data_IF_555047993596
#
_entry.id   IF_555047993596
#
_cell.length_a   1.000
_cell.length_b   1.000
_cell.length_c   1.000
_cell.angle_alpha   90.00
_cell.angle_beta   90.00
_cell.angle_gamma   90.00
#
_symmetry.space_group_name_H-M   'P 1'
#
loop_
_entity.id
_entity.type
_entity.pdbx_description
1 polymer ?
#
# COMPACT_ATOMS: atom_id res chain seq x y z
N UNK A 1 26.87 -21.89 41.88
CA UNK A 1 25.66 -23.81 41.16
C UNK A 1 26.37 -24.58 40.94
N UNK A 2 25.66 -25.27 41.27
CA UNK A 2 25.94 -26.78 41.35
C UNK A 2 26.35 -27.50 39.66
N UNK A 3 27.75 -27.92 39.08
CA UNK A 3 27.73 -28.29 37.94
C UNK A 3 27.71 -29.91 37.65
N UNK A 4 26.60 -30.44 38.24
CA UNK A 4 25.84 -31.34 38.20
C UNK A 4 25.15 -31.70 36.94
N UNK A 5 25.67 -32.61 35.96
CA UNK A 5 25.23 -32.83 34.96
C UNK A 5 23.73 -33.61 34.87
N UNK A 6 22.67 -33.12 34.89
CA UNK A 6 21.33 -33.67 34.85
C UNK A 6 20.27 -33.92 33.27
N UNK A 7 20.11 -35.64 33.44
CA UNK A 7 19.23 -35.68 32.18
C UNK A 7 18.52 -35.95 32.28
N UNK A 8 17.36 -34.79 31.89
CA UNK A 8 15.84 -34.74 32.35
C UNK A 8 15.15 -33.35 32.22
N UNK A 9 13.89 -33.29 31.92
CA UNK A 9 13.34 -32.20 31.95
C UNK A 9 13.22 -31.34 32.99
N UNK A 10 14.36 -29.95 33.15
CA UNK A 10 14.36 -28.85 34.22
C UNK A 10 13.18 -28.05 34.36
N UNK A 11 13.00 -27.66 35.22
CA UNK A 11 11.44 -26.19 35.21
C UNK A 11 12.37 -25.46 35.74
N UNK A 12 13.06 -24.35 35.53
CA UNK A 12 13.73 -23.38 35.99
C UNK A 12 12.39 -21.72 35.89
N UNK A 13 12.20 -21.58 36.81
CA UNK A 13 10.83 -20.61 36.99
C UNK A 13 11.83 -19.01 37.24
N UNK A 14 11.80 -18.36 36.32
CA UNK A 14 12.40 -17.51 36.19
C UNK A 14 11.37 -16.06 35.72
N UNK A 15 10.93 -15.90 37.23
CA UNK A 15 10.13 -14.50 37.72
C UNK A 15 9.92 -13.47 37.56
N UNK A 16 11.42 -13.00 37.21
CA UNK A 16 12.01 -11.49 37.15
C UNK A 16 12.57 -11.21 35.84
N UNK A 17 11.86 -10.39 34.86
CA UNK A 17 12.64 -9.77 33.83
C UNK A 17 11.72 -9.13 32.97
N UNK A 18 12.20 -7.71 32.85
CA UNK A 18 11.36 -6.86 31.87
C UNK A 18 11.14 -7.95 30.39
N UNK A 19 10.01 -8.56 29.68
CA UNK A 19 10.06 -8.78 28.98
C UNK A 19 10.00 -7.23 27.93
N UNK A 20 10.26 -6.94 27.60
CA UNK A 20 10.73 -6.26 26.69
C UNK A 20 9.06 -6.29 25.76
N UNK A 21 7.83 -5.58 25.77
CA UNK A 21 6.82 -5.75 24.67
C UNK A 21 7.73 -5.14 23.10
N UNK A 22 8.08 -5.54 22.47
CA UNK A 22 8.27 -4.92 21.27
C UNK A 22 6.86 -4.61 20.32
N UNK A 23 6.53 -3.24 20.20
CA UNK A 23 5.84 -3.47 19.72
C UNK A 23 5.76 -3.53 17.89
N UNK A 24 5.28 -4.35 17.73
CA UNK A 24 5.20 -4.34 16.14
C UNK A 24 5.12 -3.46 14.96
N UNK A 25 5.70 -2.90 14.43
CA UNK A 25 5.15 -1.87 13.57
C UNK A 25 4.23 -2.13 12.80
N UNK A 26 3.16 -1.64 12.85
CA UNK A 26 2.10 -1.73 11.91
C UNK A 26 2.25 -0.50 10.39
N UNK A 27 3.33 0.43 10.75
CA UNK A 27 3.53 1.36 9.51
C UNK A 27 4.44 0.37 8.60
N UNK A 28 4.47 -0.54 8.19
CA UNK A 28 5.18 -1.34 7.02
C UNK A 28 4.23 -1.56 5.47
N UNK A 29 4.78 -0.38 4.77
CA UNK A 29 4.53 -0.77 3.68
C UNK A 29 4.59 -1.97 2.67
N UNK A 30 3.33 -2.29 1.87
CA UNK A 30 4.16 -3.36 1.06
C UNK A 30 3.08 -2.97 -0.39
N UNK A 31 4.19 -2.79 -1.39
CA UNK A 31 3.97 -2.35 -2.61
C UNK A 31 4.83 -3.28 -4.07
N UNK A 32 3.67 -3.26 -4.98
CA UNK A 32 3.86 -3.97 -5.92
C UNK A 32 4.02 -3.11 -7.07
N UNK A 33 4.64 -2.59 -8.19
CA UNK A 33 4.86 -1.69 -9.58
C UNK A 33 5.36 -2.45 -10.33
N UNK A 34 5.36 -1.74 -11.91
CA UNK A 34 6.58 -1.73 -12.46
C UNK A 34 7.24 -0.74 -12.38
N UNK A 35 8.24 -1.44 -13.28
CA UNK A 35 9.55 -0.18 -13.28
C UNK A 35 10.84 -1.01 -14.20
N UNK A 36 10.10 -0.37 -16.05
CA UNK A 36 11.18 -1.74 -16.81
C UNK A 36 12.79 -0.82 -16.73
N UNK A 37 13.04 0.27 -16.30
CA UNK A 37 14.34 0.60 -16.39
C UNK A 37 14.90 1.48 -14.93
N UNK A 38 14.05 0.44 -13.77
CA UNK A 38 14.92 0.69 -12.33
C UNK A 38 16.20 -0.14 -12.22
N UNK A 39 16.75 0.53 -11.54
CA UNK A 39 18.12 -0.28 -11.29
C UNK A 39 17.41 -1.84 -10.77
N UNK A 40 18.16 -2.74 -11.46
CA UNK A 40 17.80 -4.13 -11.53
C UNK A 40 18.34 -4.68 -9.73
N UNK A 41 19.49 -3.79 -9.28
CA UNK A 41 20.58 -4.39 -8.17
C UNK A 41 19.44 -4.57 -6.88
N UNK A 42 19.11 -2.90 -7.28
CA UNK A 42 18.07 -2.28 -5.78
C UNK A 42 16.81 -2.93 -6.33
N UNK A 43 16.19 -3.07 -7.14
CA UNK A 43 15.12 -3.74 -7.05
C UNK A 43 15.09 -5.01 -8.31
N UNK A 44 15.55 -6.13 -7.81
CA UNK A 44 15.37 -7.31 -8.54
C UNK A 44 14.00 -7.81 -9.10
N UNK A 45 14.04 -8.62 -10.17
CA UNK A 45 12.60 -8.91 -10.52
C UNK A 45 12.09 -9.76 -9.53
N UNK A 46 10.52 -9.94 -9.27
CA UNK A 46 9.69 -11.11 -8.58
C UNK A 46 10.23 -10.93 -6.86
N UNK A 47 11.44 -10.33 -7.05
CA UNK A 47 11.80 -10.50 -5.14
C UNK A 47 11.30 -9.32 -3.94
N UNK A 48 11.12 -9.80 -3.16
CA UNK A 48 10.43 -8.79 -2.30
C UNK A 48 11.97 -7.67 -1.77
N UNK A 49 11.82 -6.22 -1.82
CA UNK A 49 12.99 -5.65 -1.25
C UNK A 49 12.83 -4.68 -0.01
N UNK A 50 13.77 -4.90 0.77
CA UNK A 50 13.43 -3.69 2.07
C UNK A 50 14.14 -2.57 1.50
N UNK A 51 13.27 -1.20 1.76
CA UNK A 51 13.40 0.11 1.58
C UNK A 51 13.22 0.58 3.23
N UNK A 52 14.10 1.11 3.54
CA UNK A 52 14.60 2.26 4.96
C UNK A 52 14.28 3.73 4.59
N UNK A 53 15.14 3.96 3.12
CA UNK A 53 14.48 5.19 2.85
C UNK A 53 14.11 5.60 1.66
N UNK A 54 12.82 5.49 1.25
CA UNK A 54 11.61 5.69 0.59
C UNK A 54 11.98 7.00 -0.57
N UNK A 55 12.70 7.96 0.02
CA UNK A 55 12.70 8.86 -0.65
C UNK A 55 14.07 8.99 -1.14
N UNK A 56 15.25 8.44 -0.78
CA UNK A 56 16.79 7.80 -1.63
C UNK A 56 15.92 7.04 -2.55
N UNK A 57 15.12 6.02 -1.99
CA UNK A 57 14.92 5.07 -3.50
C UNK A 57 14.28 5.11 -5.07
N UNK A 58 13.97 6.79 -4.52
CA UNK A 58 13.05 7.55 -5.77
C UNK A 58 13.64 7.54 -7.31
N UNK A 59 15.24 7.80 -6.81
CA UNK A 59 16.38 8.01 -7.24
C UNK A 59 16.44 6.96 -8.49
N UNK A 60 16.54 5.71 -7.95
CA UNK A 60 16.84 4.41 -8.32
C UNK A 60 15.50 3.34 -9.07
N UNK A 61 14.53 4.61 -8.84
CA UNK A 61 13.04 3.52 -9.13
C UNK A 61 12.77 3.84 -10.89
N UNK A 62 14.03 4.53 -11.79
CA UNK A 62 13.51 4.68 -13.06
C UNK A 62 12.35 5.88 -13.49
N UNK A 63 12.31 5.97 -14.40
CA UNK A 63 10.91 6.85 -14.43
C UNK A 63 9.88 6.60 -15.54
N UNK A 64 9.84 5.25 -15.89
CA UNK A 64 8.72 4.15 -16.40
C UNK A 64 8.08 3.77 -15.57
N UNK A 65 7.13 3.06 -16.32
CA UNK A 65 6.29 2.40 -15.15
C UNK A 65 5.31 2.78 -13.81
N UNK A 66 4.96 2.71 -12.58
CA UNK A 66 4.08 2.87 -11.58
C UNK A 66 5.16 3.27 -10.37
N UNK A 67 6.37 2.36 -10.77
CA UNK A 67 7.37 2.70 -9.30
C UNK A 67 8.01 4.04 -9.06
N UNK A 68 8.04 4.78 -9.75
CA UNK A 68 8.74 6.43 -9.23
C UNK A 68 7.53 7.04 -8.73
N UNK A 69 6.35 7.42 -9.50
CA UNK A 69 5.15 7.72 -8.92
C UNK A 69 4.47 7.40 -7.47
N UNK A 70 4.42 5.83 -7.39
CA UNK A 70 4.34 5.31 -6.08
C UNK A 70 5.33 5.57 -5.21
N UNK A 71 6.56 5.47 -5.38
CA UNK A 71 7.28 6.01 -4.11
C UNK A 71 7.32 7.65 -3.79
N UNK A 72 7.25 8.13 -4.22
CA UNK A 72 7.03 9.91 -4.14
C UNK A 72 5.56 9.75 -3.61
N UNK A 73 4.59 9.47 -4.23
CA UNK A 73 3.58 8.90 -3.44
C UNK A 73 3.40 8.75 -1.88
N UNK A 74 4.75 8.07 -1.79
CA UNK A 74 4.77 7.60 0.14
C UNK A 74 5.29 8.50 0.11
N UNK A 75 6.34 9.29 -0.27
CA UNK A 75 7.54 9.90 0.22
C UNK A 75 7.08 11.47 1.12
N UNK A 76 6.14 11.87 0.17
CA UNK A 76 5.80 13.14 0.34
C UNK A 76 4.74 13.10 1.17
N UNK A 77 4.24 11.99 2.14
CA UNK A 77 3.54 11.97 3.38
C UNK A 77 4.18 11.52 4.42
N UNK A 78 5.01 10.48 4.41
CA UNK A 78 6.27 9.88 5.41
C UNK A 78 7.41 9.50 4.49
N UNK A 79 8.23 8.87 4.96
CA UNK A 79 8.81 7.71 4.93
C UNK A 79 9.46 6.26 5.88
N UNK A 80 8.06 5.82 5.31
CA UNK A 80 7.88 4.62 6.20
C UNK A 80 8.96 2.95 5.62
N UNK A 81 9.54 2.21 6.65
CA UNK A 81 9.59 1.31 5.98
C UNK A 81 9.02 0.50 4.94
N UNK A 82 9.04 -0.10 3.44
CA UNK A 82 8.63 -0.13 2.68
C UNK A 82 9.32 -1.25 1.63
N UNK A 83 8.48 -2.52 2.03
CA UNK A 83 8.67 -3.65 0.92
C UNK A 83 8.00 -3.21 -0.44
N UNK A 84 9.54 -3.56 -1.30
CA UNK A 84 8.74 -3.57 -2.89
C UNK A 84 8.97 -4.39 -3.66
N UNK A 85 8.12 -5.03 -4.75
CA UNK A 85 8.21 -6.32 -5.42
C UNK A 85 8.37 -5.70 -6.58
N UNK A 86 9.23 -5.59 -7.63
CA UNK A 86 8.64 -4.91 -8.69
C UNK A 86 8.33 -6.52 -10.03
N UNK A 87 7.73 -6.26 -10.66
CA UNK A 87 7.28 -6.81 -11.67
C UNK A 87 7.41 -6.65 -12.92
N UNK A 88 7.61 -7.28 -13.98
CA UNK A 88 7.59 -6.74 -15.40
C UNK A 88 6.25 -6.95 -16.25
N UNK A 89 6.75 -5.43 -16.76
CA UNK A 89 5.37 -5.05 -17.85
C UNK A 89 5.89 -6.18 -18.63
N UNK A 90 4.43 -5.94 -19.58
CA UNK A 90 4.01 -6.77 -21.07
C UNK A 90 3.11 -5.41 -21.68
N UNK A 91 3.30 -5.90 -23.22
CA UNK A 91 2.61 -4.58 -24.15
C UNK A 91 0.99 -5.15 -23.80
N UNK A 92 0.86 -6.52 -23.32
CA UNK A 92 -0.40 -6.69 -23.05
C UNK A 92 -0.91 -6.20 -21.92
N UNK A 93 -1.94 -5.46 -21.53
CA UNK A 93 -2.25 -5.46 -20.16
C UNK A 93 -3.06 -6.42 -19.25
N UNK A 94 -3.20 -7.43 -19.35
CA UNK A 94 -3.87 -8.82 -18.87
C UNK A 94 -2.31 -9.47 -18.47
N UNK A 95 -1.70 -9.52 -19.21
CA UNK A 95 -0.20 -10.15 -18.80
C UNK A 95 0.66 -9.43 -17.87
N UNK A 96 -0.16 -8.27 -18.33
CA UNK A 96 0.88 -7.11 -16.65
C UNK A 96 0.13 -7.08 -15.82
N UNK A 97 -1.26 -7.90 -15.64
CA UNK A 97 -1.88 -7.88 -14.56
C UNK A 97 -1.96 -9.36 -14.18
N UNK A 98 -1.83 -10.09 -14.71
CA UNK A 98 -1.11 -11.65 -14.37
C UNK A 98 0.04 -11.60 -13.20
N UNK A 99 0.93 -10.79 -14.14
CA UNK A 99 2.68 -10.52 -13.65
C UNK A 99 2.35 -9.44 -12.04
N UNK A 100 1.06 -8.93 -12.22
CA UNK A 100 0.79 -8.03 -10.36
C UNK A 100 0.45 -8.92 -9.84
N UNK A 101 -0.61 -10.02 -10.23
CA UNK A 101 -0.91 -10.85 -9.17
C UNK A 101 -0.02 -11.76 -8.93
N UNK A 102 0.91 -12.48 -9.72
CA UNK A 102 1.68 -13.79 -9.12
C UNK A 102 1.35 -14.61 -9.41
N UNK A 103 2.55 -15.87 -8.35
CA UNK A 103 2.26 -16.95 -8.51
C UNK A 103 2.86 -17.56 -7.05
N UNK A 104 1.88 -18.72 -6.72
CA UNK A 104 3.17 -19.55 -5.56
C UNK A 104 3.96 -20.48 -6.25
N UNK A 105 4.78 -20.37 -6.61
CA UNK A 105 5.46 -21.66 -7.51
C UNK A 105 6.67 -21.95 -5.92
N UNK A 106 7.17 -23.38 -6.51
CA UNK A 106 7.87 -24.53 -6.00
C UNK A 106 9.35 -23.54 -6.05
N UNK A 107 9.59 -22.89 -7.19
CA UNK A 107 10.29 -21.76 -7.26
C UNK A 107 10.48 -20.26 -6.68
N UNK A 108 9.86 -20.61 -5.69
CA UNK A 108 9.66 -19.24 -5.25
C UNK A 108 8.27 -18.53 -5.35
N UNK A 109 7.85 -17.11 -4.17
CA UNK A 109 6.67 -16.32 -4.76
C UNK A 109 7.14 -15.13 -5.68
N UNK A 110 5.76 -14.62 -6.66
CA UNK A 110 5.81 -14.08 -7.75
C UNK A 110 4.99 -12.67 -7.38
N UNK A 111 4.82 -11.82 -7.74
CA UNK A 111 4.13 -10.63 -7.50
C UNK A 111 3.36 -10.58 -6.43
N UNK A 112 2.07 -9.79 -6.21
CA UNK A 112 1.42 -9.79 -4.70
C UNK A 112 2.46 -10.98 -3.31
N UNK A 113 1.98 -12.10 -4.43
CA UNK A 113 2.63 -13.58 -3.44
C UNK A 113 4.03 -13.42 -2.73
N UNK A 114 4.89 -12.53 -3.51
CA UNK A 114 6.17 -12.06 -2.96
C UNK A 114 6.36 -11.30 -1.41
N UNK A 115 5.28 -10.31 -0.87
CA UNK A 115 4.81 -9.94 -0.14
C UNK A 115 4.64 -10.89 1.79
N UNK A 116 3.85 -11.97 1.45
CA UNK A 116 3.97 -12.98 2.09
C UNK A 116 5.50 -13.98 2.34
N UNK A 117 6.53 -13.61 2.20
CA UNK A 117 7.93 -14.39 2.02
C UNK A 117 8.67 -13.00 2.54
N UNK A 118 7.97 -12.28 2.60
CA UNK A 118 8.72 -10.89 3.22
C UNK A 118 9.55 -11.18 4.68
N UNK A 119 8.12 -11.51 5.77
CA UNK A 119 8.79 -11.56 7.07
C UNK A 119 9.53 -13.05 7.28
N UNK A 120 9.79 -13.49 6.96
CA UNK A 120 10.80 -14.81 6.73
C UNK A 120 11.94 -14.55 5.94
N UNK A 121 11.82 -13.64 4.81
CA UNK A 121 13.51 -13.48 4.20
C UNK A 121 13.75 -11.83 4.56
N UNK A 122 13.15 -11.05 5.25
CA UNK A 122 13.48 -9.63 5.51
C UNK A 122 13.59 -9.08 7.09
N UNK A 123 12.62 -9.88 7.66
CA UNK A 123 12.24 -9.67 9.21
C UNK A 123 11.05 -9.03 9.50
N UNK A 124 10.48 -8.54 8.34
CA UNK A 124 9.74 -7.22 8.89
C UNK A 124 8.18 -7.51 7.70
N UNK A 125 7.05 -7.71 8.41
CA UNK A 125 5.97 -7.83 7.39
C UNK A 125 5.11 -7.02 7.32
N UNK A 126 4.38 -6.47 5.98
CA UNK A 126 4.05 -5.74 5.54
C UNK A 126 2.15 -5.87 6.06
N UNK A 127 1.93 -4.62 6.87
CA UNK A 127 0.33 -4.36 7.19
C UNK A 127 -0.37 -3.12 6.20
N UNK A 128 0.03 -2.55 5.39
CA UNK A 128 -0.20 -1.57 4.61
C UNK A 128 0.24 -1.85 3.23
N UNK A 129 -1.02 -2.44 2.58
CA UNK A 129 -0.81 -3.01 1.31
C UNK A 129 -1.43 -2.18 -0.35
N UNK A 130 -0.56 -2.02 -1.24
CA UNK A 130 -1.34 -1.44 -2.72
C UNK A 130 -0.48 -1.71 -3.68
N UNK A 131 -1.06 -1.43 -5.02
CA UNK A 131 -0.46 -1.46 -6.23
C UNK A 131 -0.53 -0.78 -6.89
N UNK A 132 -0.36 0.60 -6.40
CA UNK A 132 -0.97 1.97 -7.13
C UNK A 132 -0.49 1.59 -8.97
N UNK A 133 -1.63 1.88 -9.62
CA UNK A 133 -1.98 2.31 -11.23
C UNK A 133 -2.21 1.03 -11.80
N UNK A 134 -1.79 -0.40 -10.60
CA UNK A 134 -1.94 -1.17 -11.54
C UNK A 134 -3.03 -2.06 -10.90
N UNK A 135 -3.69 -1.36 -9.95
CA UNK A 135 -5.37 -1.84 -8.73
C UNK A 135 -6.51 -2.57 -10.15
N UNK A 136 -6.05 -3.03 -10.93
CA UNK A 136 -7.38 -3.82 -11.36
C UNK A 136 -8.13 -4.27 -10.65
N UNK A 137 -9.38 -4.83 -11.69
CA UNK A 137 -10.91 -5.43 -10.60
C UNK A 137 -9.96 -6.74 -10.12
N UNK A 138 -8.98 -7.37 -11.19
CA UNK A 138 -8.46 -9.00 -10.64
C UNK A 138 -7.44 -8.44 -9.72
N UNK A 139 -6.32 -7.74 -9.73
CA UNK A 139 -5.23 -7.36 -8.99
C UNK A 139 -6.30 -6.46 -7.24
N UNK A 140 -7.43 -6.18 -7.48
CA UNK A 140 -7.73 -5.82 -6.16
C UNK A 140 -8.44 -6.75 -5.16
N UNK A 141 -9.14 -8.09 -6.09
CA UNK A 141 -9.54 -9.63 -5.72
C UNK A 141 -8.42 -9.56 -4.85
N UNK A 142 -7.42 -10.27 -5.59
CA UNK A 142 -5.96 -10.83 -5.36
C UNK A 142 -5.40 -10.08 -4.36
N UNK A 143 -4.97 -8.93 -3.95
CA UNK A 143 -4.74 -7.79 -2.91
C UNK A 143 -5.57 -8.20 -1.66
N UNK A 144 -7.14 -8.40 -1.84
CA UNK A 144 -8.08 -8.47 -0.74
C UNK A 144 -7.50 -10.12 0.35
N UNK A 145 -7.28 -11.23 -0.94
CA UNK A 145 -6.90 -12.40 -0.69
C UNK A 145 -5.34 -12.78 0.21
N UNK A 146 -4.35 -11.52 -0.62
CA UNK A 146 -3.33 -11.57 0.06
C UNK A 146 -3.06 -10.84 1.73
N UNK A 147 -4.02 -9.47 1.71
CA UNK A 147 -4.04 -8.57 2.82
C UNK A 147 -4.82 -9.33 4.22
N UNK A 148 -5.77 -10.72 3.80
CA UNK A 148 -6.04 -11.20 4.57
C UNK A 148 -5.09 -12.09 5.26
N UNK A 149 -3.96 -12.78 4.20
CA UNK A 149 -3.41 -13.74 4.88
C UNK A 149 -2.20 -12.72 5.82
N UNK A 150 -2.16 -11.57 5.37
CA UNK A 150 -1.19 -11.24 6.24
C UNK A 150 -1.58 -10.30 7.24
N UNK A 151 -3.01 -10.38 7.53
CA UNK A 151 -3.55 -9.42 8.45
C UNK A 151 -3.36 -7.81 8.17
N UNK A 152 -3.43 -7.69 6.95
CA UNK A 152 -2.72 -6.44 6.53
C UNK A 152 -4.56 -5.06 6.16
N UNK A 153 -4.16 -4.57 5.90
CA UNK A 153 -5.07 -3.46 5.10
C UNK A 153 -4.45 -2.94 3.66
N UNK A 154 -5.61 -3.26 2.46
CA UNK A 154 -4.58 -3.07 0.94
C UNK A 154 -6.26 -1.73 1.23
N UNK A 155 -5.46 -0.96 0.03
CA UNK A 155 -5.74 0.27 -0.66
C UNK A 155 -5.67 0.09 -1.95
N UNK A 156 -6.85 0.33 -2.79
CA UNK A 156 -7.23 0.16 -4.27
C UNK A 156 -7.80 1.41 -4.07
N UNK A 157 -7.45 1.84 -6.09
CA UNK A 157 -8.78 2.58 -6.40
C UNK A 157 -9.55 1.92 -7.45
N UNK A 158 -11.08 2.01 -7.45
CA UNK A 158 -11.76 1.50 -8.33
C UNK A 158 -11.25 2.45 -9.42
N UNK A 159 -11.56 1.35 -10.90
CA UNK A 159 -11.66 1.86 -11.91
C UNK A 159 -13.04 2.01 -12.43
N UNK A 160 -12.84 3.83 -12.51
CA UNK A 160 -14.28 4.13 -12.45
C UNK A 160 -14.22 5.91 -13.25
N UNK A 161 -14.75 5.83 -14.13
CA UNK A 161 -14.96 7.59 -14.08
C UNK A 161 -16.26 8.24 -13.61
N UNK A 162 -17.29 7.66 -13.14
CA UNK A 162 -18.56 8.31 -12.38
C UNK A 162 -18.10 8.12 -11.33
N UNK A 163 -19.14 8.55 -10.03
CA UNK A 163 -19.39 7.75 -9.01
C UNK A 163 -20.08 6.74 -9.39
N UNK A 164 -21.42 6.88 -9.84
CA UNK A 164 -22.08 5.68 -9.78
C UNK A 164 -21.28 4.40 -10.59
N UNK A 165 -20.65 4.68 -11.16
CA UNK A 165 -19.55 3.33 -11.62
C UNK A 165 -18.64 3.39 -10.38
N UNK A 166 -18.26 3.88 -9.69
CA UNK A 166 -17.44 3.80 -8.32
C UNK A 166 -18.30 2.88 -7.47
N UNK A 167 -19.15 3.10 -6.94
CA UNK A 167 -20.01 2.43 -6.30
C UNK A 167 -20.70 1.49 -6.95
N UNK A 168 -20.89 0.93 -8.43
CA UNK A 168 -20.59 -0.27 -9.13
C UNK A 168 -20.04 -1.31 -8.75
N UNK A 169 -18.58 -0.44 -9.12
CA UNK A 169 -17.34 -1.40 -8.38
C UNK A 169 -17.23 -1.80 -7.55
N UNK A 170 -17.91 -1.21 -6.32
CA UNK A 170 -17.46 -1.23 -5.11
C UNK A 170 -18.40 -2.29 -4.48
N UNK A 171 -19.56 -2.67 -5.19
CA UNK A 171 -20.87 -3.58 -5.28
C UNK A 171 -20.30 -5.64 -5.63
N UNK A 172 -18.67 -5.35 -5.95
CA UNK A 172 -17.96 -6.92 -6.51
C UNK A 172 -16.70 -7.10 -5.37
N UNK A 173 -16.89 -6.64 -3.99
CA UNK A 173 -16.32 -6.41 -3.08
C UNK A 173 -17.07 -6.73 -1.55
N UNK A 174 -16.95 -7.90 -0.90
CA UNK A 174 -17.03 -7.72 0.51
C UNK A 174 -16.11 -8.42 1.47
N UNK A 175 -14.58 -7.81 1.06
CA UNK A 175 -13.50 -7.74 1.81
C UNK A 175 -13.13 -6.53 2.81
N UNK A 176 -13.35 -7.13 4.48
CA UNK A 176 -12.87 -6.00 4.93
C UNK A 176 -11.55 -5.68 5.50
N UNK A 177 -10.56 -5.95 4.42
CA UNK A 177 -9.11 -5.97 4.54
C UNK A 177 -9.05 -4.68 3.03
N UNK A 178 -9.80 -4.25 2.71
CA UNK A 178 -10.28 -3.58 1.20
C UNK A 178 -10.94 -2.05 1.12
N UNK A 179 -10.04 -1.03 1.47
CA UNK A 179 -10.45 0.41 1.16
C UNK A 179 -10.34 0.69 -0.01
N UNK A 180 -11.65 0.87 -0.53
CA UNK A 180 -11.51 2.16 -1.84
C UNK A 180 -11.45 3.32 -2.17
N UNK A 181 -10.56 3.86 -2.48
CA UNK A 181 -10.47 5.28 -2.72
C UNK A 181 -10.92 6.08 -3.97
N UNK A 182 -11.45 6.74 -4.28
CA UNK A 182 -12.33 7.29 -5.62
C UNK A 182 -12.14 8.43 -5.24
N UNK A 183 -11.82 9.81 -6.46
CA UNK A 183 -10.99 9.54 -7.40
C UNK A 183 -9.30 9.47 -6.99
N UNK A 184 -8.49 9.94 -8.14
CA UNK A 184 -7.14 10.27 -7.66
C UNK A 184 -7.23 12.06 -7.22
N UNK A 185 -5.64 11.77 -7.11
CA UNK A 185 -4.96 13.31 -7.06
C UNK A 185 -4.78 13.94 -8.40
N UNK A 186 -4.30 15.21 -8.60
CA UNK A 186 -3.68 15.65 -9.32
C UNK A 186 -1.91 16.11 -9.02
N UNK A 187 -0.44 16.25 -9.14
CA UNK A 187 0.22 16.64 -8.86
C UNK A 187 1.24 16.88 -10.10
N UNK A 188 2.03 17.58 -10.07
CA UNK A 188 3.43 18.10 -10.39
C UNK A 188 4.34 17.48 -10.56
N UNK A 189 4.72 16.33 -12.20
CA UNK A 189 5.71 15.39 -11.74
C UNK A 189 6.78 16.63 -12.24
N UNK A 190 7.96 16.64 -11.70
CA UNK A 190 9.07 17.50 -11.88
C UNK A 190 9.76 16.29 -12.94
N UNK A 191 9.95 15.54 -13.44
CA UNK A 191 10.68 14.70 -14.35
C UNK A 191 10.11 14.43 -15.72
N UNK A 192 8.63 14.90 -15.71
CA UNK A 192 8.38 15.30 -17.14
C UNK A 192 8.00 16.92 -17.11
N UNK A 193 7.38 17.54 -15.91
CA UNK A 193 7.12 19.00 -15.88
C UNK A 193 6.14 18.67 -16.37
N UNK A 194 5.04 17.95 -16.57
CA UNK A 194 3.63 18.35 -16.47
C UNK A 194 2.83 17.71 -14.99
N UNK A 195 1.77 18.45 -15.18
CA UNK A 195 0.12 17.70 -14.06
C UNK A 195 0.38 16.18 -14.72
N UNK A 196 0.66 15.25 -13.70
CA UNK A 196 -0.47 13.96 -13.95
C UNK A 196 -1.10 13.51 -12.66
N UNK A 197 -1.70 12.31 -13.09
CA UNK A 197 -2.47 11.77 -11.91
C UNK A 197 -1.46 11.17 -10.58
N UNK A 198 -1.77 11.77 -9.83
CA UNK A 198 -1.01 10.89 -8.53
C UNK A 198 -2.00 10.26 -7.59
N UNK A 199 -1.41 8.86 -8.05
CA UNK A 199 -2.43 7.50 -7.27
C UNK A 199 -2.90 8.13 -6.03
N UNK A 200 -4.18 8.08 -5.42
CA UNK A 200 -4.61 8.06 -4.49
C UNK A 200 -4.25 6.74 -3.73
N UNK A 201 -4.29 5.65 -3.87
CA UNK A 201 -3.46 4.18 -3.52
C UNK A 201 -2.21 4.91 -2.57
N UNK A 202 -1.29 5.34 -3.74
CA UNK A 202 0.26 5.68 -2.96
C UNK A 202 0.19 6.42 -1.75
N UNK A 203 -0.68 7.39 -2.11
CA UNK A 203 -0.60 8.49 -1.20
C UNK A 203 -1.12 7.78 0.36
N UNK A 204 -2.26 7.35 -0.15
CA UNK A 204 -3.18 6.17 1.12
C UNK A 204 -2.17 5.34 1.89
N UNK A 205 -1.39 4.72 1.15
CA UNK A 205 -0.20 3.46 2.03
C UNK A 205 1.21 4.88 2.98
N UNK A 206 1.34 5.86 2.41
CA UNK A 206 2.04 6.74 3.22
C UNK A 206 1.40 7.68 4.17
N UNK A 207 -0.09 7.75 4.11
CA UNK A 207 -0.69 8.79 4.79
C UNK A 207 -1.24 7.27 5.93
N UNK A 208 -1.73 6.16 5.52
CA UNK A 208 -1.50 5.27 6.59
C UNK A 208 -0.33 4.98 7.33
N UNK A 209 0.79 4.70 6.81
CA UNK A 209 1.71 4.73 7.51
C UNK A 209 2.11 5.88 8.98
N UNK A 210 1.94 7.20 8.84
CA UNK A 210 1.96 8.09 9.00
C UNK A 210 1.21 8.05 9.81
N UNK A 211 -0.09 8.40 10.13
CA UNK A 211 -1.32 8.07 11.08
C UNK A 211 -1.05 6.62 11.93
N UNK A 212 -0.48 5.63 11.79
CA UNK A 212 0.17 4.76 12.39
C UNK A 212 1.36 5.21 13.36
N UNK A 213 2.22 5.46 13.33
CA UNK A 213 3.40 6.57 13.62
C UNK A 213 3.27 7.40 14.73
N UNK A 214 2.80 8.33 14.33
CA UNK A 214 2.39 9.91 14.93
C UNK A 214 0.72 9.43 15.68
N UNK A 215 0.37 8.83 15.63
CA UNK A 215 -1.28 8.83 16.53
C UNK A 215 -1.77 7.57 16.93
N UNK A 216 -1.33 6.34 15.98
CA UNK A 216 -1.79 4.81 16.64
C UNK A 216 -2.42 4.41 15.29
N UNK A 217 -2.59 2.80 15.18
CA UNK A 217 -3.24 2.71 14.50
C UNK A 217 -5.09 2.39 14.59
N UNK A 218 -5.79 3.43 15.50
CA UNK A 218 -6.85 3.14 15.62
C UNK A 218 -7.36 4.35 14.83
N UNK A 219 -6.38 5.99 15.00
CA UNK A 219 -6.67 6.69 13.31
C UNK A 219 -7.11 6.41 12.43
N UNK A 220 -8.57 6.63 11.77
CA UNK A 220 -9.01 6.94 10.80
C UNK A 220 -8.13 7.55 9.62
N UNK A 221 -7.94 7.33 8.32
CA UNK A 221 -7.68 7.76 7.53
C UNK A 221 -8.27 9.25 7.17
N UNK A 222 -9.67 9.09 7.17
CA UNK A 222 -10.36 10.42 7.03
C UNK A 222 -10.35 11.83 7.79
N UNK A 223 -10.14 12.65 7.78
CA UNK A 223 -10.02 14.38 8.15
C UNK A 223 -8.35 14.73 7.96
N UNK A 224 -7.54 14.34 7.25
CA UNK A 224 -6.40 14.04 7.27
C UNK A 224 -5.71 15.03 6.52
N UNK A 225 -4.82 15.88 5.96
CA UNK A 225 -4.24 16.41 4.94
C UNK A 225 -3.39 15.59 4.14
N UNK A 226 -3.60 16.14 2.97
CA UNK A 226 -2.66 15.14 2.28
C UNK A 226 -1.78 16.14 1.64
N UNK A 227 -0.59 15.79 1.42
CA UNK A 227 0.72 16.55 1.02
C UNK A 227 0.97 16.22 -0.40
N UNK A 228 1.70 17.39 -0.94
CA UNK A 228 2.36 16.91 -2.49
C UNK A 228 1.35 16.47 -3.68
N UNK A 229 0.02 17.08 -3.29
CA UNK A 229 -1.09 17.35 -4.65
C UNK A 229 -1.68 18.81 -4.56
N UNK A 230 -1.85 18.83 -5.93
CA UNK A 230 -2.41 20.31 -6.36
C UNK A 230 -3.72 20.38 -6.51
N UNK A 231 -4.40 18.96 -6.65
CA UNK A 231 -6.16 18.86 -7.24
C UNK A 231 -6.72 17.33 -7.31
N UNK A 232 -7.93 17.05 -7.34
CA UNK A 232 -8.39 16.19 -7.74
C UNK A 232 -8.73 15.41 -8.86
N UNK A 233 -8.19 14.01 -9.66
CA UNK A 233 -8.85 14.12 -10.80
C UNK A 233 -10.16 13.70 -11.35
N UNK A 234 -10.90 14.15 -10.33
CA UNK A 234 -12.40 14.28 -10.91
C UNK A 234 -13.38 15.30 -10.08
N UNK A 235 -13.94 15.64 -10.57
CA UNK A 235 -15.00 16.79 -9.30
C UNK A 235 -15.95 15.93 -8.38
N UNK A 236 -15.76 16.07 -7.59
CA UNK A 236 -16.44 15.37 -6.43
C UNK A 236 -16.99 16.51 -5.34
N UNK A 237 -18.61 16.80 -5.99
CA UNK A 237 -19.04 17.63 -4.76
C UNK A 237 -19.35 17.71 -3.51
N UNK A 238 -19.05 17.98 -3.02
CA UNK A 238 -18.88 18.03 -1.24
C UNK A 238 -19.43 19.36 -0.74
N UNK A 239 -20.37 19.90 0.44
CA UNK A 239 -20.84 20.85 1.11
C UNK A 239 -20.84 19.89 2.48
N UNK A 240 -20.80 20.90 3.50
CA UNK A 240 -20.41 20.98 5.29
C UNK A 240 -22.28 20.49 5.75
N UNK A 241 -23.01 21.58 5.18
CA UNK A 241 -24.25 21.34 5.67
C UNK A 241 -25.46 20.57 4.92
N UNK A 242 -24.95 20.33 3.49
CA UNK A 242 -25.87 20.02 2.80
C UNK A 242 -25.26 18.26 2.49
N UNK A 243 -26.10 17.24 2.82
CA UNK A 243 -26.11 15.49 2.74
C UNK A 243 -25.93 15.31 1.38
N UNK A 244 -26.55 15.95 0.42
CA UNK A 244 -26.70 15.65 -1.02
C UNK A 244 -26.10 15.45 -2.20
N UNK A 245 -25.00 15.01 -1.73
CA UNK A 245 -23.02 15.19 -2.44
C UNK A 245 -22.88 14.14 -2.94
N UNK A 246 -22.19 14.45 -4.59
CA UNK A 246 -21.74 12.93 -4.28
C UNK A 246 -20.31 12.73 -3.65
N UNK A 247 -19.64 13.54 -2.70
CA UNK A 247 -19.03 12.60 -1.44
C UNK A 247 -20.35 11.93 -0.27
N UNK A 248 -21.49 12.34 -0.18
CA UNK A 248 -22.24 11.89 0.38
C UNK A 248 -22.87 10.23 0.01
N UNK A 249 -22.80 10.03 -1.83
CA UNK A 249 -22.99 8.87 -1.78
C UNK A 249 -21.99 8.23 -2.54
N UNK A 250 -20.70 8.27 -2.05
CA UNK A 250 -19.58 7.28 -2.13
C UNK A 250 -19.43 6.61 -1.02
N UNK A 251 -19.72 7.72 0.11
CA UNK A 251 -19.24 7.52 1.49
C UNK A 251 -20.40 6.54 2.22
N UNK A 252 -21.64 6.83 1.48
CA UNK A 252 -22.76 5.73 1.82
C UNK A 252 -22.40 4.20 0.85
N UNK A 253 -21.94 4.12 -0.24
CA UNK A 253 -21.46 3.29 -0.79
C UNK A 253 -20.08 2.98 -0.16
N UNK A 254 -19.67 2.81 0.82
CA UNK A 254 -18.35 2.49 1.91
C UNK A 254 -17.29 3.06 0.70
N UNK A 255 -16.97 3.96 0.22
CA UNK A 255 -16.48 4.23 -1.11
C UNK A 255 -15.81 5.73 0.15
N UNK A 256 -14.05 5.68 0.27
CA UNK A 256 -13.05 6.72 0.77
C UNK A 256 -13.15 7.64 -0.38
N UNK A 257 -13.35 9.16 -0.47
CA UNK A 257 -13.54 10.00 -1.10
C UNK A 257 -12.67 11.32 -0.49
N UNK A 258 -12.24 12.27 -1.57
CA UNK A 258 -11.33 13.32 -1.71
C UNK A 258 -12.09 14.51 -1.54
N UNK A 259 -12.01 15.61 -0.39
CA UNK A 259 -12.61 16.74 -0.91
C UNK A 259 -11.38 17.49 -0.52
N UNK A 260 -12.17 18.86 -1.32
CA UNK A 260 -10.86 19.93 -1.17
C UNK A 260 -11.92 20.95 -0.39
N UNK A 261 -11.37 21.60 0.78
CA UNK A 261 -11.87 22.60 1.30
C UNK A 261 -10.70 22.78 2.35
N UNK A 262 -11.02 24.58 1.98
CA UNK A 262 -9.56 25.55 2.45
C UNK A 262 -8.55 25.51 1.60
N UNK A 263 -8.53 24.72 0.28
CA UNK A 263 -7.56 24.78 -0.24
C UNK A 263 -6.66 23.39 -0.14
#
# INVERSE_FOLDING_TARGET
MSTAYHHGVRVIEVSAGTRTIRTVSTAVVGLVATASDADEKIFPLNKAVLITDVLGAVASAGIKGTLRAALQGIADQTNPVTIVVRVAEDADAAKTTSNVIGEAKSSGYTGLYALLSAQAQLGVRPRILGAPGLDTLEVAKALATVARKLRAMAYVRPVADTVAEAVTYRGQFGDRELMLIWPDFLAFDTATSTTTAAYATARALGLRAKIDTEQGWHKSLSNVPVAGVTGISKDVHWDLQDPATDAGVLNEGDITTLVTFNG
#
